data_IF_961176080076
#
_entry.id   IF_961176080076
#
_cell.length_a   1.000
_cell.length_b   1.000
_cell.length_c   1.000
_cell.angle_alpha   90.00
_cell.angle_beta   90.00
_cell.angle_gamma   90.00
#
_symmetry.space_group_name_H-M   'P 1'
#
loop_
_entity.id
_entity.type
_entity.pdbx_description
1 polymer ?
#
# COMPACT_ATOMS: atom_id res chain seq x y z
N UNK A 1 -28.19 0.89 -0.49
CA UNK A 1 -27.45 -0.58 0.27
C UNK A 1 -26.50 -0.98 0.49
N UNK A 2 -26.41 -0.52 2.18
CA UNK A 2 -25.28 -0.80 2.73
C UNK A 2 -24.11 -1.69 2.08
N UNK A 3 -23.09 -1.35 1.58
CA UNK A 3 -22.50 -2.62 1.06
C UNK A 3 -22.27 -3.30 1.95
N UNK A 4 -21.89 -4.53 2.13
CA UNK A 4 -21.16 -6.21 2.33
C UNK A 4 -19.48 -5.55 2.53
N UNK A 5 -19.54 -4.18 3.53
CA UNK A 5 -17.75 -4.13 3.64
C UNK A 5 -17.17 -4.07 5.26
N UNK A 6 -16.56 -4.77 5.25
CA UNK A 6 -16.02 -4.85 6.83
C UNK A 6 -14.47 -4.40 6.53
N UNK A 7 -14.49 -2.83 6.93
CA UNK A 7 -12.86 -2.10 7.63
C UNK A 7 -12.69 -2.48 9.16
N UNK A 8 -11.38 -2.52 9.27
CA UNK A 8 -10.17 -2.82 9.96
C UNK A 8 -9.74 -1.53 10.51
N UNK A 9 -9.31 -1.39 11.63
CA UNK A 9 -8.21 -0.47 11.88
C UNK A 9 -7.15 -1.15 12.53
N UNK A 10 -5.61 -1.57 12.06
CA UNK A 10 -5.65 -2.95 12.76
C UNK A 10 -4.00 -2.36 13.42
N UNK A 11 -3.09 -2.15 13.85
CA UNK A 11 -2.14 -1.90 14.76
C UNK A 11 -1.09 -2.92 13.87
N UNK A 12 0.34 -2.06 13.39
CA UNK A 12 0.75 -2.79 12.51
C UNK A 12 1.86 -4.18 13.12
N UNK A 13 1.59 -4.16 14.71
CA UNK A 13 1.89 -5.78 15.61
C UNK A 13 1.11 -6.79 15.43
N UNK A 14 -0.27 -6.64 15.12
CA UNK A 14 -1.14 -7.19 14.87
C UNK A 14 -1.89 -7.68 13.56
N UNK A 15 -0.70 -7.26 12.51
CA UNK A 15 -1.64 -7.57 11.08
C UNK A 15 -1.55 -9.30 11.07
N UNK A 16 -0.10 -9.74 11.48
CA UNK A 16 -0.31 -11.54 10.88
C UNK A 16 -0.93 -12.26 12.05
N UNK A 17 -1.61 -11.68 13.00
CA UNK A 17 -2.70 -12.59 14.15
C UNK A 17 -3.93 -12.15 12.98
N UNK A 18 -4.01 -10.75 13.05
CA UNK A 18 -5.49 -10.42 12.41
C UNK A 18 -5.84 -11.24 10.83
N UNK A 19 -4.71 -11.53 10.07
CA UNK A 19 -4.82 -12.01 8.88
C UNK A 19 -4.79 -13.30 8.69
N UNK A 20 -4.22 -13.98 9.71
CA UNK A 20 -4.67 -15.27 10.11
C UNK A 20 -5.99 -16.10 10.57
N UNK A 21 -6.74 -14.85 11.47
CA UNK A 21 -8.19 -15.41 11.38
C UNK A 21 -8.55 -14.79 10.25
N UNK A 22 -8.43 -13.83 9.95
CA UNK A 22 -9.28 -13.97 8.49
C UNK A 22 -9.21 -15.44 7.61
N UNK A 23 -7.97 -15.81 7.44
CA UNK A 23 -7.55 -16.70 6.86
C UNK A 23 -8.88 -18.31 7.45
N UNK A 24 -8.25 -18.56 8.56
CA UNK A 24 -9.60 -18.76 9.04
C UNK A 24 -10.91 -19.15 9.21
N UNK A 25 -11.37 -17.85 9.54
CA UNK A 25 -13.00 -17.59 9.87
C UNK A 25 -13.20 -17.52 8.25
N UNK A 26 -12.57 -16.98 7.60
CA UNK A 26 -13.28 -16.71 5.92
C UNK A 26 -12.59 -17.68 5.27
N UNK A 27 -12.54 -18.48 4.77
CA UNK A 27 -11.48 -19.31 4.04
C UNK A 27 -11.95 -18.66 3.04
N UNK A 28 -12.65 -18.15 2.22
CA UNK A 28 -12.93 -17.78 0.51
C UNK A 28 -12.46 -16.55 0.70
N UNK A 29 -11.95 -15.95 1.55
CA UNK A 29 -11.27 -14.16 1.41
C UNK A 29 -9.74 -14.30 0.51
N UNK A 30 -9.77 -13.88 -1.09
CA UNK A 30 -8.45 -14.11 -1.36
C UNK A 30 -7.87 -12.87 -1.68
N UNK A 31 -6.69 -12.58 -1.50
CA UNK A 31 -6.49 -11.19 -1.55
C UNK A 31 -6.12 -10.65 -3.50
N UNK A 32 -6.82 -9.30 -2.88
CA UNK A 32 -6.50 -8.72 -3.93
C UNK A 32 -5.58 -7.72 -4.28
N UNK A 33 -5.57 -6.91 -3.20
CA UNK A 33 -4.51 -5.20 -3.42
C UNK A 33 -3.71 -5.57 -1.80
N UNK A 34 -2.43 -5.08 -2.01
CA UNK A 34 -1.85 -3.86 -0.85
C UNK A 34 -1.57 -3.18 -1.88
N UNK A 35 -1.41 -1.82 -0.86
CA UNK A 35 -1.00 -0.74 -1.24
C UNK A 35 -0.81 0.58 0.16
N UNK A 36 0.12 1.42 -0.39
CA UNK A 36 0.80 2.25 0.56
C UNK A 36 -0.54 3.17 0.18
N UNK A 37 -0.55 4.58 1.05
CA UNK A 37 -0.61 5.63 1.07
C UNK A 37 0.05 6.91 1.81
N UNK A 38 0.46 7.58 1.02
CA UNK A 38 1.77 8.49 1.82
C UNK A 38 0.61 9.78 2.60
N UNK A 39 0.49 10.30 4.07
CA UNK A 39 -0.16 11.11 4.78
C UNK A 39 0.38 11.75 4.74
N UNK A 40 1.95 12.34 4.56
CA UNK A 40 2.91 13.41 4.87
C UNK A 40 3.42 13.24 6.37
N UNK A 41 4.45 13.88 6.16
CA UNK A 41 5.19 13.79 7.74
C UNK A 41 5.47 12.68 8.38
N UNK A 42 5.92 11.81 6.93
CA UNK A 42 7.02 10.62 7.69
C UNK A 42 5.57 9.72 8.50
N UNK A 43 4.24 9.48 7.63
CA UNK A 43 3.47 8.63 8.08
C UNK A 43 2.67 8.45 6.87
N UNK A 44 2.62 7.08 7.29
CA UNK A 44 1.74 5.94 5.83
C UNK A 44 0.80 5.48 5.84
N UNK A 45 0.13 4.75 5.14
CA UNK A 45 -0.81 4.08 5.84
C UNK A 45 -0.94 3.11 4.41
N UNK A 46 -1.27 1.64 5.42
CA UNK A 46 -1.28 0.41 4.54
C UNK A 46 -2.59 -0.05 4.71
N UNK A 47 -2.89 -0.24 3.06
CA UNK A 47 -4.32 -0.76 2.88
C UNK A 47 -4.16 -2.18 2.19
N UNK A 48 -4.83 -2.93 3.25
CA UNK A 48 -4.88 -4.50 2.97
C UNK A 48 -6.51 -5.07 2.11
N UNK A 49 -6.82 -4.98 1.05
CA UNK A 49 -7.69 -5.28 0.55
C UNK A 49 -7.95 -7.10 0.38
N UNK A 50 -8.85 -8.15 0.84
CA UNK A 50 -9.34 -8.86 0.70
C UNK A 50 -10.91 -9.21 -0.30
N UNK A 51 -11.50 -10.21 -0.79
CA UNK A 51 -12.76 -10.31 -0.97
C UNK A 51 -13.05 -11.70 -0.64
N UNK A 52 -14.52 -11.75 -0.29
CA UNK A 52 -14.72 -13.03 0.13
C UNK A 52 -16.00 -13.14 -1.38
N UNK A 53 -16.00 -14.38 -1.31
CA UNK A 53 -17.17 -14.76 -3.08
C UNK A 53 -18.55 -14.92 -1.98
N UNK A 54 -18.36 -16.07 -1.55
CA UNK A 54 -19.58 -16.80 -0.83
C UNK A 54 -20.20 -15.36 0.08
N UNK A 55 -19.64 -15.04 0.78
CA UNK A 55 -20.28 -13.66 1.73
C UNK A 55 -20.35 -12.15 0.68
N UNK A 56 -19.83 -12.24 -0.27
CA UNK A 56 -19.89 -11.11 -0.86
C UNK A 56 -19.44 -9.25 -0.44
N UNK A 57 -18.46 -10.05 0.16
CA UNK A 57 -17.70 -9.03 0.80
C UNK A 57 -16.70 -8.56 0.87
N UNK A 58 -16.24 -7.07 0.92
CA UNK A 58 -14.73 -6.87 0.91
C UNK A 58 -14.79 -6.51 2.22
N UNK A 59 -13.31 -7.10 2.57
CA UNK A 59 -12.36 -6.95 4.22
C UNK A 59 -11.37 -6.42 3.73
N UNK A 60 -11.21 -5.02 4.29
CA UNK A 60 -10.13 -3.80 3.79
C UNK A 60 -9.71 -3.83 5.55
N UNK A 61 -8.34 -3.98 5.80
CA UNK A 61 -7.80 -3.90 6.88
C UNK A 61 -6.57 -2.36 6.39
N UNK A 62 -6.46 -1.56 7.95
CA UNK A 62 -5.71 -0.21 7.55
C UNK A 62 -4.76 -0.69 8.69
N UNK A 63 -3.57 -0.33 8.05
CA UNK A 63 -2.30 -0.33 9.17
C UNK A 63 -1.73 1.31 9.26
N UNK A 64 -2.04 2.32 10.09
CA UNK A 64 -1.05 3.02 10.51
C UNK A 64 0.46 2.95 10.28
N UNK A 65 1.40 3.74 9.61
CA UNK A 65 2.61 2.95 10.14
C UNK A 65 3.33 4.84 10.11
N UNK A 66 4.70 4.91 11.27
CA UNK A 66 5.03 5.99 11.28
C UNK A 66 6.81 5.78 11.40
N UNK A 67 7.04 7.06 11.20
CA UNK A 67 8.66 6.90 10.82
C UNK A 67 9.09 6.78 9.55
N UNK A 68 10.49 7.42 9.70
CA UNK A 68 11.08 7.51 8.20
C UNK A 68 11.30 6.61 7.50
N UNK A 69 11.71 5.09 8.50
CA UNK A 69 11.75 4.04 7.51
C UNK A 69 10.84 3.09 8.39
N UNK A 70 9.58 3.49 7.79
CA UNK A 70 8.29 2.15 8.10
C UNK A 70 8.31 1.17 7.82
N UNK A 71 8.17 0.29 8.83
CA UNK A 71 8.13 -1.35 8.54
C UNK A 71 6.86 -2.32 9.55
N UNK A 72 6.44 -3.18 8.57
CA UNK A 72 5.45 -4.04 9.04
C UNK A 72 6.28 -5.59 8.90
N UNK A 73 5.47 -6.93 9.49
CA UNK A 73 5.67 -7.63 9.34
C UNK A 73 5.02 -8.39 8.28
N UNK A 74 5.93 -9.05 7.17
CA UNK A 74 5.12 -9.47 5.56
C UNK A 74 3.92 -10.55 6.22
N UNK A 75 2.99 -10.49 5.70
CA UNK A 75 1.89 -12.03 5.33
C UNK A 75 1.90 -12.70 4.51
N UNK A 76 3.42 -12.65 3.51
CA UNK A 76 3.13 -13.39 2.20
C UNK A 76 3.34 -15.00 2.38
N UNK A 77 4.11 -15.52 3.87
CA UNK A 77 3.60 -16.91 4.22
C UNK A 77 1.96 -17.76 4.57
N UNK A 78 1.63 -16.89 4.98
CA UNK A 78 -0.22 -16.71 5.00
C UNK A 78 -1.06 -16.77 3.60
N UNK A 79 -0.77 -15.61 3.01
CA UNK A 79 -0.62 -15.69 1.70
C UNK A 79 -0.03 -15.36 0.51
N UNK A 80 0.65 -16.34 -0.14
CA UNK A 80 1.59 -16.16 -1.34
C UNK A 80 1.09 -14.99 -2.25
N UNK A 81 0.13 -14.90 -2.82
CA UNK A 81 -0.65 -14.08 -3.37
C UNK A 81 0.09 -12.52 -3.35
N UNK A 82 0.16 -12.14 -2.35
CA UNK A 82 0.57 -11.34 -2.04
C UNK A 82 2.34 -10.22 -1.74
N UNK A 83 2.62 -11.58 -2.65
CA UNK A 83 4.63 -11.11 -2.51
C UNK A 83 4.63 -9.98 -3.84
N UNK A 84 4.04 -10.07 -4.94
CA UNK A 84 4.36 -9.26 -5.32
C UNK A 84 3.60 -7.68 -4.97
N UNK A 85 2.83 -7.51 -4.15
CA UNK A 85 1.89 -6.27 -3.20
C UNK A 85 3.35 -5.64 -2.53
N UNK A 86 3.48 -6.37 -1.89
CA UNK A 86 4.37 -6.05 -0.44
C UNK A 86 5.74 -5.54 -1.66
N UNK A 87 6.63 -6.18 -2.16
CA UNK A 87 7.10 -5.62 -3.30
C UNK A 87 6.96 -4.79 -3.52
N UNK A 88 5.93 -4.02 -4.59
CA UNK A 88 5.61 -3.03 -5.37
C UNK A 88 5.29 -1.73 -4.23
N UNK A 89 4.85 -2.19 -2.75
CA UNK A 89 4.93 -1.38 -1.83
C UNK A 89 5.71 -0.82 -0.99
N UNK A 90 6.58 -1.94 -1.16
CA UNK A 90 8.10 -1.29 -0.74
C UNK A 90 8.85 -0.26 -1.64
N UNK A 91 8.65 -1.12 -3.43
CA UNK A 91 9.87 -0.30 -3.95
C UNK A 91 9.29 1.12 -4.18
N UNK A 92 7.66 1.16 -4.12
CA UNK A 92 7.21 2.72 -4.21
C UNK A 92 7.03 3.24 -3.36
N UNK A 93 7.24 3.07 -1.96
CA UNK A 93 6.63 3.71 -0.89
C UNK A 93 7.80 3.53 0.24
N UNK A 94 8.79 2.61 0.03
CA UNK A 94 9.72 2.43 0.78
C UNK A 94 9.30 1.69 2.27
N UNK A 95 8.59 1.09 2.46
CA UNK A 95 7.85 0.64 3.24
C UNK A 95 8.68 -1.12 3.49
N UNK A 96 9.05 -1.14 4.97
CA UNK A 96 9.99 -2.94 5.24
C UNK A 96 8.70 -3.21 5.50
N UNK A 97 9.06 -4.78 4.62
CA UNK A 97 8.37 -5.92 5.27
C UNK A 97 8.86 -7.08 5.88
N UNK A 98 9.18 -7.70 7.02
CA UNK A 98 9.81 -8.06 8.03
C UNK A 98 9.38 -9.71 7.15
N UNK A 99 10.22 -10.70 7.13
CA UNK A 99 10.07 -12.18 6.98
C UNK A 99 9.21 -11.99 5.20
N UNK A 100 9.80 -11.16 4.38
CA UNK A 100 9.39 -11.31 3.19
C UNK A 100 10.55 -12.03 2.59
N UNK A 101 9.85 -12.93 1.56
CA UNK A 101 10.98 -13.68 0.67
C UNK A 101 12.25 -13.45 -0.06
N UNK A 102 11.69 -12.42 -0.88
CA UNK A 102 12.41 -11.35 -1.62
C UNK A 102 11.81 -10.26 -1.93
N UNK A 103 12.54 -8.66 -1.05
CA UNK A 103 12.40 -7.55 -1.62
C UNK A 103 13.16 -6.61 -2.72
N UNK A 104 13.85 -7.51 -3.75
CA UNK A 104 14.37 -6.80 -4.68
C UNK A 104 13.47 -6.46 -5.65
N UNK A 105 14.38 -4.59 -6.12
CA UNK A 105 13.57 -3.99 -7.03
C UNK A 105 12.28 -5.19 -8.42
N UNK A 106 10.77 -4.55 -8.14
CA UNK A 106 9.57 -5.02 -8.96
C UNK A 106 9.75 -4.77 -10.38
N UNK A 107 9.34 -3.52 -10.35
CA UNK A 107 8.85 -2.32 -11.43
C UNK A 107 10.00 -1.16 -11.86
N UNK A 108 10.65 -0.77 -10.98
CA UNK A 108 11.28 0.29 -11.34
C UNK A 108 12.68 0.03 -11.58
N UNK A 109 13.40 0.47 -12.90
CA UNK A 109 14.51 0.41 -13.03
C UNK A 109 15.84 1.14 -11.88
N UNK A 110 17.30 0.43 -11.85
CA UNK A 110 18.13 0.35 -10.71
C UNK A 110 18.36 1.76 -10.11
N UNK A 111 18.27 3.12 -11.23
CA UNK A 111 18.41 4.35 -11.13
C UNK A 111 17.70 5.20 -10.09
N UNK A 112 16.41 4.40 -9.84
CA UNK A 112 15.00 4.96 -8.75
C UNK A 112 14.93 3.92 -8.02
N UNK A 113 16.23 3.16 -7.69
CA UNK A 113 16.20 2.66 -6.59
C UNK A 113 16.03 3.55 -5.22
N UNK A 114 15.79 2.73 -4.35
CA UNK A 114 15.63 4.28 -3.02
C UNK A 114 14.74 5.72 -3.09
N UNK A 115 14.29 5.61 -4.17
CA UNK A 115 13.83 6.91 -4.50
C UNK A 115 12.47 7.27 -4.39
N UNK A 116 11.77 5.93 -4.00
CA UNK A 116 10.09 5.80 -3.63
C UNK A 116 8.76 7.12 -4.50
N UNK A 117 8.84 6.92 -5.43
CA UNK A 117 7.96 7.70 -6.66
C UNK A 117 6.41 8.10 -6.21
N UNK A 118 6.08 7.38 -5.58
CA UNK A 118 4.57 7.19 -4.91
C UNK A 118 4.75 8.28 -3.25
N UNK A 119 5.67 8.68 -3.17
CA UNK A 119 5.60 9.19 -1.81
C UNK A 119 5.62 10.77 -2.14
N UNK A 120 4.55 11.69 -1.29
CA UNK A 120 4.32 13.08 -2.04
C UNK A 120 5.29 13.95 -1.66
N UNK A 121 6.21 13.92 -1.50
CA UNK A 121 7.66 14.29 -1.52
C UNK A 121 8.44 14.09 -2.98
N UNK A 122 8.56 13.08 -3.25
CA UNK A 122 8.87 13.00 -4.87
C UNK A 122 8.99 13.94 -5.73
N UNK A 123 10.06 14.66 -6.07
CA UNK A 123 10.05 15.64 -7.45
C UNK A 123 10.28 14.56 -8.48
N UNK A 124 9.22 14.52 -8.89
CA UNK A 124 8.99 14.24 -10.41
C UNK A 124 9.68 15.61 -11.21
N UNK A 125 10.59 14.87 -12.11
CA UNK A 125 11.15 15.88 -13.82
C UNK A 125 9.82 16.43 -14.50
N UNK A 126 9.39 17.08 -14.26
CA UNK A 126 8.23 17.42 -15.22
C UNK A 126 8.54 17.93 -16.45
N UNK A 127 10.13 18.50 -16.80
CA UNK A 127 10.37 18.87 -18.47
C UNK A 127 9.79 18.00 -19.11
N UNK A 128 9.61 16.66 -18.93
CA UNK A 128 9.09 15.82 -20.40
C UNK A 128 7.64 16.10 -20.49
N UNK A 129 6.90 16.53 -19.36
CA UNK A 129 5.55 16.93 -19.91
C UNK A 129 4.86 17.51 -20.91
N UNK A 130 5.19 18.30 -21.28
CA UNK A 130 4.99 18.60 -22.72
C UNK A 130 5.31 17.40 -23.98
N UNK A 131 6.11 16.53 -24.16
CA UNK A 131 6.63 15.25 -24.47
C UNK A 131 4.63 13.93 -24.85
N UNK A 132 4.24 14.34 -23.55
CA UNK A 132 3.25 12.94 -23.23
C UNK A 132 2.65 13.31 -23.95
N UNK A 133 1.85 14.94 -24.26
CA UNK A 133 0.12 14.98 -24.53
C UNK A 133 -0.62 15.11 -23.85
N UNK A 134 -0.38 15.10 -22.57
CA UNK A 134 -1.41 15.23 -21.41
C UNK A 134 -1.90 16.86 -21.09
N UNK A 135 -2.67 16.86 -20.95
CA UNK A 135 -3.23 18.25 -20.43
C UNK A 135 -2.49 18.90 -19.09
N UNK A 136 -1.89 20.24 -19.35
CA UNK A 136 -0.79 20.95 -18.30
C UNK A 136 -2.18 20.70 -16.87
N UNK A 137 -1.00 20.50 -15.73
CA UNK A 137 -1.65 19.64 -14.14
C UNK A 137 -2.79 21.31 -14.44
N UNK A 138 -4.12 20.83 -13.60
CA UNK A 138 -5.27 22.00 -13.29
C UNK A 138 -4.13 23.07 -11.63
N UNK A 139 -4.40 23.98 -12.20
CA UNK A 139 -3.64 25.14 -11.55
C UNK A 139 -4.07 24.43 -9.91
N UNK A 140 -3.71 24.53 -8.83
CA UNK A 140 -3.62 23.78 -7.38
C UNK A 140 -4.66 24.63 -6.62
N UNK A 141 -5.48 24.12 -6.09
CA UNK A 141 -6.06 24.76 -4.86
C UNK A 141 -5.61 25.45 -4.10
N UNK A 142 -5.11 26.93 -3.85
CA UNK A 142 -4.04 27.67 -3.25
C UNK A 142 -4.57 26.99 -1.85
N UNK A 143 -3.55 26.86 -1.25
CA UNK A 143 -3.73 26.17 0.17
C UNK A 143 -4.67 27.46 1.25
N UNK A 144 -5.34 27.03 1.69
CA UNK A 144 -6.05 28.12 2.38
C UNK A 144 -5.44 28.34 3.74
N UNK A 145 -4.60 29.48 3.55
CA UNK A 145 -3.83 30.34 4.89
C UNK A 145 -4.89 30.61 5.09
N UNK A 146 -5.92 30.66 6.38
CA UNK A 146 -6.27 31.48 7.31
C UNK A 146 -6.26 30.71 8.95
#
# INVERSE_FOLDING_TARGET
MQGNRLELIVPPSRIRDVVGLLNELISDALPESVFGIDLQNDRYELIYVFWSHLNRMLCQLRVSLEGTVPEVDSVCDIFPGLEWHERETHEMFGIGFKGHPDLRLLLLPEELSGKYPLRKRFKTDRSRLSETGLPEARPGSKEAET
#
